data_IF_983069030515
#
_entry.id   IF_983069030515
#
_cell.length_a   1.000
_cell.length_b   1.000
_cell.length_c   1.000
_cell.angle_alpha   90.00
_cell.angle_beta   90.00
_cell.angle_gamma   90.00
#
_symmetry.space_group_name_H-M   'P 1'
#
loop_
_entity.id
_entity.type
_entity.pdbx_description
1 polymer ?
#
# COMPACT_ATOMS: atom_id res chain seq x y z
N UNK A 1 -15.59 20.81 3.52
CA UNK A 1 -14.33 19.54 3.10
C UNK A 1 -15.02 19.10 1.86
N UNK A 2 -15.19 19.54 0.54
CA UNK A 2 -15.85 18.58 -0.43
C UNK A 2 -15.38 17.38 -0.49
N UNK A 3 -16.29 16.16 -0.83
CA UNK A 3 -15.94 14.87 -0.57
C UNK A 3 -15.75 14.38 -2.56
N UNK A 4 -14.75 15.32 -3.20
CA UNK A 4 -14.40 15.47 -4.58
C UNK A 4 -13.15 14.71 -4.46
N UNK A 5 -12.53 13.35 -4.09
CA UNK A 5 -11.41 13.16 -4.17
C UNK A 5 -11.63 11.41 -4.59
N UNK A 6 -12.81 11.27 -5.30
CA UNK A 6 -12.45 9.45 -5.82
C UNK A 6 -12.88 8.43 -4.86
N UNK A 7 -13.15 7.39 -6.02
CA UNK A 7 -13.27 5.84 -4.17
C UNK A 7 -12.05 5.73 -3.68
N UNK A 8 -10.93 6.09 -4.20
CA UNK A 8 -9.54 6.23 -3.33
C UNK A 8 -8.66 7.12 -3.05
N UNK A 9 -7.50 7.16 -2.71
CA UNK A 9 -7.06 8.29 -2.10
C UNK A 9 -5.78 8.71 -3.47
N UNK A 10 -5.63 10.10 -3.60
CA UNK A 10 -4.78 10.41 -4.71
C UNK A 10 -3.39 9.26 -4.86
N UNK A 11 -2.77 9.20 -4.14
CA UNK A 11 -1.55 7.78 -3.99
C UNK A 11 -2.01 6.31 -4.10
N UNK A 12 -3.55 6.09 -3.92
CA UNK A 12 -3.70 5.10 -4.44
C UNK A 12 -4.00 4.40 -6.29
N UNK A 13 -4.12 5.46 -6.38
CA UNK A 13 -4.58 5.16 -7.85
C UNK A 13 -3.22 5.68 -9.33
N UNK A 14 -3.82 5.52 -9.95
CA UNK A 14 -2.29 5.47 -10.94
C UNK A 14 -2.49 6.82 -11.93
N UNK A 15 -1.55 7.33 -12.86
CA UNK A 15 -2.13 8.67 -13.84
C UNK A 15 -3.25 8.77 -14.41
N UNK A 16 -3.82 7.78 -14.75
CA UNK A 16 -5.54 7.44 -15.26
C UNK A 16 -6.74 7.54 -14.34
N UNK A 17 -6.32 7.31 -13.01
CA UNK A 17 -7.22 7.58 -12.18
C UNK A 17 -7.36 6.09 -11.04
N UNK A 18 -7.12 4.72 -12.53
CA UNK A 18 -7.34 3.73 -11.48
C UNK A 18 -6.82 3.04 -10.43
N UNK A 19 -7.38 2.52 -9.62
CA UNK A 19 -6.84 1.90 -8.08
C UNK A 19 -5.22 1.05 -8.92
N UNK A 20 -3.95 1.61 -8.08
CA UNK A 20 -2.48 0.66 -8.69
C UNK A 20 -2.55 -0.40 -8.75
N UNK A 21 -2.33 -1.49 -9.24
CA UNK A 21 -2.25 -3.21 -8.74
C UNK A 21 -1.62 -3.32 -7.22
N UNK A 22 -1.76 -4.59 -6.95
CA UNK A 22 -1.46 -4.80 -5.26
C UNK A 22 0.21 -4.55 -5.31
N UNK A 23 0.58 -5.60 -6.21
CA UNK A 23 1.92 -5.76 -6.38
C UNK A 23 3.17 -4.16 -6.57
N UNK A 24 2.26 -3.71 -7.37
CA UNK A 24 2.90 -2.08 -7.38
C UNK A 24 3.00 -1.78 -6.30
N UNK A 25 1.57 -1.12 -5.52
CA UNK A 25 1.55 -0.91 -4.39
C UNK A 25 2.53 -0.78 -3.28
N UNK A 26 2.70 -2.18 -3.12
CA UNK A 26 3.35 -2.61 -2.21
C UNK A 26 4.85 -2.78 -2.19
N UNK A 27 5.20 -2.85 -3.75
CA UNK A 27 6.70 -2.69 -3.87
C UNK A 27 7.12 -1.19 -3.94
N UNK A 28 6.16 -0.27 -4.03
CA UNK A 28 6.17 0.87 -3.49
C UNK A 28 6.73 1.40 -2.29
N UNK A 29 5.55 1.03 -1.60
CA UNK A 29 5.69 1.31 -0.29
C UNK A 29 6.80 0.69 0.40
N UNK A 30 7.42 -0.56 0.25
CA UNK A 30 8.32 -1.36 0.88
C UNK A 30 9.37 -0.92 0.55
N UNK A 31 9.89 0.11 -0.51
CA UNK A 31 10.56 0.82 -0.89
C UNK A 31 11.00 2.11 -0.52
N UNK A 32 9.79 2.82 -0.16
CA UNK A 32 9.56 3.77 0.65
C UNK A 32 10.19 3.71 2.20
N UNK A 33 9.43 2.40 2.74
CA UNK A 33 9.68 1.57 3.96
C UNK A 33 11.09 2.23 4.47
N UNK A 34 12.08 1.06 2.91
CA UNK A 34 13.29 0.64 3.51
C UNK A 34 14.58 2.09 2.96
N UNK A 35 13.42 3.21 2.69
CA UNK A 35 14.47 4.32 2.72
C UNK A 35 14.35 5.08 4.19
N UNK A 36 13.32 4.85 4.74
CA UNK A 36 12.64 5.38 5.59
C UNK A 36 13.78 4.71 6.70
N UNK A 37 13.66 3.45 7.18
CA UNK A 37 14.35 2.93 7.99
C UNK A 37 15.41 1.75 7.41
N UNK A 38 16.53 2.51 7.04
CA UNK A 38 17.58 1.26 6.57
C UNK A 38 18.25 0.51 7.39
N UNK A 39 17.94 0.24 8.61
CA UNK A 39 18.50 -0.90 9.63
C UNK A 39 16.92 -1.60 9.77
N UNK A 40 16.45 -1.55 9.17
CA UNK A 40 15.03 -2.79 9.27
C UNK A 40 15.17 -3.88 8.51
N UNK A 41 14.77 -4.71 8.68
CA UNK A 41 15.24 -6.65 8.15
C UNK A 41 14.30 -6.04 6.23
N UNK A 42 14.64 -6.28 5.79
CA UNK A 42 13.27 -6.42 4.56
C UNK A 42 12.29 -7.56 4.85
N UNK A 43 12.22 -8.65 5.99
CA UNK A 43 10.75 -8.91 5.95
C UNK A 43 10.15 -8.38 6.96
N UNK A 44 10.61 -7.31 7.80
CA UNK A 44 9.59 -6.47 8.86
C UNK A 44 9.43 -5.38 7.82
N UNK A 45 10.01 -4.96 6.96
CA UNK A 45 9.51 -3.71 6.23
C UNK A 45 8.42 -4.25 5.46
N UNK A 46 8.37 -5.71 4.63
CA UNK A 46 7.41 -6.19 4.12
C UNK A 46 6.10 -6.40 5.37
N UNK A 47 6.27 -7.17 5.81
CA UNK A 47 4.96 -7.39 7.41
C UNK A 47 4.14 -5.86 7.65
N UNK A 48 5.14 -4.76 7.70
CA UNK A 48 4.51 -3.20 7.56
C UNK A 48 4.21 -2.96 6.68
N UNK A 49 4.55 -3.06 6.08
CA UNK A 49 3.48 -2.36 4.53
C UNK A 49 2.16 -3.53 4.59
N UNK A 50 2.10 -4.67 4.74
CA UNK A 50 1.10 -5.70 4.37
C UNK A 50 0.29 -5.00 5.75
N UNK A 51 0.42 -4.72 7.25
CA UNK A 51 -0.20 -4.49 8.05
C UNK A 51 -0.93 -2.74 7.31
N UNK A 52 -0.25 -1.87 6.72
CA UNK A 52 -0.99 -1.05 6.78
C UNK A 52 -1.88 -1.18 5.53
N UNK A 53 -1.44 -2.17 4.43
CA UNK A 53 -2.03 -2.04 3.25
C UNK A 53 -3.58 -3.15 4.20
N UNK A 54 -3.81 -3.56 4.89
CA UNK A 54 -4.83 -4.26 5.50
C UNK A 54 -6.27 -2.66 6.34
N UNK A 55 -5.50 -2.05 6.67
CA UNK A 55 -6.22 -1.09 7.19
C UNK A 55 -6.72 -0.26 5.58
N UNK A 56 -6.31 -0.61 4.85
CA UNK A 56 -7.42 -0.10 3.46
C UNK A 56 -8.50 -1.05 2.69
N UNK A 57 -9.52 -0.30 2.82
CA UNK A 57 -10.48 -1.14 2.28
C UNK A 57 -10.72 -1.86 0.36
N UNK A 58 -9.48 -0.68 -0.35
CA UNK A 58 -9.08 -1.65 -1.31
C UNK A 58 -8.19 -3.24 -1.41
N UNK A 59 -7.33 -3.04 -0.31
CA UNK A 59 -6.25 -3.79 -0.48
C UNK A 59 -6.54 -5.13 0.88
N UNK A 60 -7.43 -4.71 1.89
CA UNK A 60 -7.73 -5.77 3.26
C UNK A 60 -7.87 -7.23 2.31
N UNK A 61 -8.75 -7.38 1.27
CA UNK A 61 -9.16 -8.43 1.23
C UNK A 61 -8.42 -9.58 -0.25
N UNK A 62 -7.25 -8.68 0.00
CA UNK A 62 -6.42 -9.54 -1.12
C UNK A 62 -5.43 -10.35 -0.27
N UNK A 63 -5.29 -11.80 -0.75
CA UNK A 63 -4.99 -12.95 -0.34
C UNK A 63 -3.31 -13.12 0.30
N UNK A 64 -2.42 -12.03 -0.62
CA UNK A 64 -1.15 -11.82 1.01
C UNK A 64 -1.25 -11.22 1.95
N UNK A 65 -2.65 -10.33 2.09
CA UNK A 65 -2.68 -8.97 2.77
C UNK A 65 -2.99 -10.30 4.09
N UNK A 66 -4.30 -11.26 3.71
CA UNK A 66 -5.11 -12.09 4.45
C UNK A 66 -3.70 -13.00 5.05
N UNK A 67 -3.04 -13.61 4.22
CA UNK A 67 -2.08 -14.80 5.06
C UNK A 67 -0.74 -13.97 5.44
N UNK A 68 -0.46 -12.46 6.31
CA UNK A 68 0.20 -12.20 6.84
C UNK A 68 -0.10 -12.53 8.46
#
# INVERSE_FOLDING_TARGET
>A
MPIESGRYCGYCTDDSGALQPFEERFTRMAAWQARRDPAASKQDIERQVLDYMATMPAWRDHPRVQAR
#
